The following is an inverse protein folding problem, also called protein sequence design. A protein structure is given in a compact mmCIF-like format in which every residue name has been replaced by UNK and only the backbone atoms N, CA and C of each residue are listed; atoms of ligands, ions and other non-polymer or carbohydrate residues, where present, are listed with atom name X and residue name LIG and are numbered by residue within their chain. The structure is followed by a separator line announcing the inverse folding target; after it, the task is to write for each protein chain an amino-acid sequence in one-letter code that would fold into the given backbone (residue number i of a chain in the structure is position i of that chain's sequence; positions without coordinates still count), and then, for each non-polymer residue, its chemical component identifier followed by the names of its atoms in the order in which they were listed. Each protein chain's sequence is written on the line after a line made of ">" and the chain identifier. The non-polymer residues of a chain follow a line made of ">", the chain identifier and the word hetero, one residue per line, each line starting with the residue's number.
data_IF_938439339104
#
_entry.id   IF_938439339104
#
_cell.length_a   1.000
_cell.length_b   1.000
_cell.length_c   1.000
_cell.angle_alpha   90.00
_cell.angle_beta   90.00
_cell.angle_gamma   90.00
#
_symmetry.space_group_name_H-M   'P 1'
#
loop_
_entity.id
_entity.type
_entity.pdbx_description
1 polymer ?
#
# COMPACT_ATOMS: atom_id res chain seq x y z
N UNK A 1 9.31 8.70 -16.75
CA UNK A 1 10.33 10.08 -16.10
C UNK A 1 9.14 10.81 -15.00
N UNK A 2 10.42 10.92 -13.63
CA UNK A 2 9.72 12.24 -12.25
C UNK A 2 9.21 13.36 -13.50
N UNK A 3 10.01 14.27 -14.37
CA UNK A 3 9.05 15.03 -14.90
C UNK A 3 8.12 15.00 -15.73
N UNK A 4 7.29 14.10 -15.81
CA UNK A 4 5.44 13.83 -16.31
C UNK A 4 4.76 13.72 -15.08
N UNK A 5 5.47 13.69 -13.96
CA UNK A 5 4.44 14.08 -12.37
C UNK A 5 4.62 15.63 -12.48
N UNK A 6 4.92 16.35 -13.16
CA UNK A 6 5.04 18.16 -13.14
C UNK A 6 4.94 18.50 -14.80
N UNK A 7 4.36 18.14 -15.30
CA UNK A 7 4.36 18.58 -16.92
C UNK A 7 3.01 19.25 -17.45
N UNK A 8 2.50 19.56 -16.49
CA UNK A 8 0.67 20.20 -16.38
C UNK A 8 0.14 19.43 -17.27
N UNK A 9 0.22 17.93 -17.63
CA UNK A 9 -0.62 17.09 -17.94
C UNK A 9 -1.78 16.19 -16.82
N UNK A 10 -2.48 16.15 -16.74
CA UNK A 10 -3.92 15.10 -15.88
C UNK A 10 -4.35 13.63 -16.57
N UNK A 11 -3.40 13.63 -17.55
CA UNK A 11 -3.90 12.87 -18.97
C UNK A 11 -3.08 11.27 -18.46
N UNK A 12 -3.68 10.51 -19.16
CA UNK A 12 -3.25 8.49 -18.75
C UNK A 12 -1.77 8.68 -19.34
N UNK A 13 -1.32 9.05 -20.52
CA UNK A 13 -0.10 8.85 -21.26
C UNK A 13 0.85 9.40 -20.35
N UNK A 14 0.74 10.47 -19.70
CA UNK A 14 1.70 11.23 -19.20
C UNK A 14 1.83 11.06 -17.68
N UNK A 15 2.45 10.09 -16.81
CA UNK A 15 2.79 9.69 -15.07
C UNK A 15 3.85 9.18 -14.78
N UNK A 16 4.25 9.77 -13.92
CA UNK A 16 5.52 9.02 -12.99
C UNK A 16 5.07 7.49 -12.38
N UNK A 17 5.87 6.84 -12.19
CA UNK A 17 5.35 5.20 -11.23
C UNK A 17 6.40 4.98 -10.92
N UNK A 18 5.91 3.92 -10.15
CA UNK A 18 6.63 2.95 -8.86
C UNK A 18 6.66 1.58 -9.19
N UNK A 19 6.16 1.26 -10.46
CA UNK A 19 6.36 -0.06 -10.76
C UNK A 19 7.77 -0.87 -11.08
N UNK A 20 8.33 -1.51 -10.72
CA UNK A 20 9.60 -2.29 -10.47
C UNK A 20 10.40 -1.95 -9.32
N UNK A 21 9.87 -1.28 -8.70
CA UNK A 21 10.60 -0.53 -7.21
C UNK A 21 10.17 -1.57 -6.24
N UNK A 22 11.38 -1.92 -5.41
CA UNK A 22 11.33 -3.06 -4.32
C UNK A 22 11.49 -1.96 -2.97
N UNK A 23 11.17 -0.78 -3.32
CA UNK A 23 11.60 -0.04 -1.97
C UNK A 23 10.08 0.00 -1.03
N UNK A 24 9.95 -0.05 0.46
CA UNK A 24 8.89 -0.31 1.03
C UNK A 24 7.67 1.26 0.74
N UNK A 25 8.73 2.62 0.24
CA UNK A 25 8.08 3.42 0.23
C UNK A 25 9.13 4.66 -1.41
N UNK A 26 8.17 5.06 -1.82
CA UNK A 26 9.09 5.92 -3.26
C UNK A 26 9.03 7.12 -3.02
N UNK A 27 9.46 8.40 -3.68
CA UNK A 27 10.04 9.74 -3.53
C UNK A 27 9.81 10.47 -4.41
N UNK A 28 9.10 11.61 -4.52
CA UNK A 28 9.59 12.99 -5.44
C UNK A 28 9.94 13.66 -4.58
N UNK A 29 11.07 14.47 -5.49
CA UNK A 29 11.25 15.77 -5.13
C UNK A 29 10.67 16.71 -6.34
N UNK A 30 10.26 17.88 -5.86
CA UNK A 30 9.89 18.51 -6.38
C UNK A 30 10.51 20.27 -6.50
N UNK A 31 11.39 20.14 -7.66
CA UNK A 31 12.27 21.74 -6.79
C UNK A 31 11.46 22.96 -7.93
N UNK A 32 11.45 23.65 -7.34
CA UNK A 32 10.68 24.91 -7.89
C UNK A 32 12.06 25.80 -8.10
N UNK A 33 11.43 26.09 -9.74
CA UNK A 33 12.17 26.56 -10.97
C UNK A 33 12.46 28.15 -10.55
N UNK A 34 12.10 28.92 -9.74
CA UNK A 34 12.03 30.10 -9.47
C UNK A 34 12.58 30.66 -8.20
N UNK A 35 13.70 29.67 -7.69
CA UNK A 35 14.17 29.94 -6.21
C UNK A 35 12.96 29.45 -5.25
N UNK A 36 12.77 30.07 -4.01
CA UNK A 36 11.76 30.02 -3.04
C UNK A 36 10.57 30.19 -3.29
N UNK A 37 9.43 29.67 -3.03
CA UNK A 37 8.35 29.58 -3.30
C UNK A 37 7.19 29.70 -1.75
N UNK A 38 6.35 31.25 -1.78
CA UNK A 38 5.34 30.53 -0.65
C UNK A 38 4.11 29.82 -1.42
N UNK A 39 4.03 28.79 -0.38
CA UNK A 39 2.71 27.59 -0.69
C UNK A 39 2.11 27.31 0.60
N UNK A 40 0.84 27.21 -0.21
CA UNK A 40 -0.31 26.62 0.88
C UNK A 40 -1.42 26.00 0.28
N UNK A 41 -1.50 25.22 -0.57
CA UNK A 41 -2.06 24.23 -1.38
C UNK A 41 -1.73 23.31 -2.33
N UNK A 42 -1.42 21.96 -2.12
CA UNK A 42 -0.55 20.68 -3.09
C UNK A 42 -2.22 20.19 -3.81
N UNK A 43 -2.14 19.93 -5.22
CA UNK A 43 -2.98 18.89 -5.45
C UNK A 43 -1.84 17.37 -6.45
N UNK A 44 -2.78 16.64 -5.57
CA UNK A 44 -1.93 15.45 -6.73
C UNK A 44 -3.06 14.41 -7.20
N UNK A 45 -2.26 14.06 -8.47
CA UNK A 45 -3.25 13.40 -9.29
C UNK A 45 -2.73 11.82 -9.33
N UNK A 46 -3.65 10.71 -9.06
CA UNK A 46 -2.59 9.79 -9.16
C UNK A 46 -3.22 8.91 -10.32
N UNK A 47 -2.90 7.82 -11.11
CA UNK A 47 -3.22 7.22 -12.04
C UNK A 47 -3.65 5.80 -11.61
N UNK A 48 -4.89 5.58 -11.99
CA UNK A 48 -5.58 3.91 -11.52
C UNK A 48 -5.41 3.47 -12.51
N UNK A 49 -5.24 2.17 -12.78
CA UNK A 49 -5.72 1.35 -13.91
C UNK A 49 -6.88 0.38 -13.78
N UNK A 50 -7.52 1.13 -14.94
CA UNK A 50 -8.87 -0.18 -14.98
C UNK A 50 -8.79 -1.51 -15.66
N UNK A 51 -9.26 -2.29 -15.30
CA UNK A 51 -9.28 -3.40 -16.18
C UNK A 51 -9.46 -3.75 -17.77
N UNK A 52 -10.13 -2.49 -18.31
CA UNK A 52 -9.80 -2.36 -19.71
C UNK A 52 -8.83 -1.75 -20.33
N UNK A 53 -6.79 -1.63 -19.50
CA UNK A 53 -6.49 -0.44 -19.47
C UNK A 53 -5.46 -1.68 -20.23
N UNK A 54 -4.54 -1.05 -21.23
CA UNK A 54 -3.04 -1.60 -21.23
C UNK A 54 -1.70 -1.56 -19.98
N UNK A 55 -2.22 -0.73 -19.59
CA UNK A 55 -0.90 -0.23 -18.29
C UNK A 55 -1.58 -0.97 -17.11
N UNK A 56 -1.49 -1.66 -16.39
CA UNK A 56 -2.07 -2.52 -15.22
C UNK A 56 -1.09 -2.60 -13.78
N UNK A 57 -1.32 -2.67 -13.20
CA UNK A 57 -0.86 -2.99 -11.83
C UNK A 57 -0.95 -1.16 -11.02
N UNK A 58 -1.46 -0.64 -11.26
CA UNK A 58 -1.24 0.61 -10.82
C UNK A 58 -2.52 1.39 -9.93
N UNK A 59 -2.09 1.71 -8.45
CA UNK A 59 -3.37 2.45 -8.06
C UNK A 59 -3.09 3.66 -6.90
N UNK A 60 -3.66 4.12 -6.68
CA UNK A 60 -3.71 5.30 -5.56
C UNK A 60 -2.81 5.11 -4.22
N UNK A 61 -2.01 5.48 -3.59
CA UNK A 61 -1.34 5.07 -2.29
C UNK A 61 -1.78 4.71 -1.05
N UNK A 62 -1.30 3.73 -0.76
CA UNK A 62 -2.14 3.40 0.67
C UNK A 62 -2.11 5.15 1.79
N UNK A 63 -0.81 5.47 1.70
CA UNK A 63 -0.71 6.95 1.99
C UNK A 63 0.37 7.38 1.23
N UNK A 64 0.58 8.92 1.25
CA UNK A 64 1.52 9.66 1.15
C UNK A 64 1.84 10.53 2.37
N UNK A 65 3.10 10.94 2.22
CA UNK A 65 3.69 12.20 3.21
C UNK A 65 4.24 13.59 2.30
N UNK A 66 3.74 14.20 3.22
CA UNK A 66 4.44 16.05 2.59
C UNK A 66 5.64 16.91 3.46
N UNK A 67 6.22 17.03 2.75
CA UNK A 67 7.67 17.53 3.32
C UNK A 67 7.75 18.63 2.96
N UNK A 68 8.95 19.98 3.37
CA UNK A 68 9.43 20.60 2.60
C UNK A 68 11.03 21.20 2.90
N UNK A 69 11.72 21.34 2.04
CA UNK A 69 13.06 21.46 2.86
C UNK A 69 12.96 22.61 3.53
N UNK A 70 13.99 23.01 4.42
CA UNK A 70 14.22 24.37 4.93
C UNK A 70 15.41 24.99 4.18
N UNK A 71 16.01 25.89 5.04
CA UNK A 71 16.77 26.74 4.51
C UNK A 71 18.22 25.83 5.05
N UNK A 72 18.62 25.85 5.85
CA UNK A 72 19.62 24.45 6.37
C UNK A 72 19.42 23.28 5.58
N UNK A 73 18.58 23.15 4.70
CA UNK A 73 18.77 21.78 3.69
C UNK A 73 17.85 20.32 4.43
N UNK A 74 17.91 21.06 5.62
CA UNK A 74 16.97 19.67 6.26
C UNK A 74 15.27 19.64 5.91
N UNK A 75 14.70 18.26 6.74
CA UNK A 75 13.47 17.93 5.74
C UNK A 75 12.47 18.30 6.76
N UNK A 76 11.12 19.18 6.49
CA UNK A 76 10.53 19.12 7.92
C UNK A 76 8.94 18.93 7.27
N UNK A 77 8.37 17.95 8.05
CA UNK A 77 6.73 17.56 7.70
C UNK A 77 6.00 18.80 7.21
N UNK A 78 4.68 19.14 6.63
CA UNK A 78 4.10 19.79 6.25
C UNK A 78 2.94 19.82 7.11
N UNK A 79 2.59 20.60 8.13
CA UNK A 79 1.98 20.26 9.08
C UNK A 79 0.74 21.19 8.94
N UNK A 80 -0.85 20.95 9.62
CA UNK A 80 -1.98 21.34 9.58
C UNK A 80 -2.96 21.27 8.50
N UNK A 81 -2.31 19.76 8.12
CA UNK A 81 -3.72 19.68 6.48
C UNK A 81 -4.58 19.23 6.49
N UNK A 82 -5.31 20.46 5.46
CA UNK A 82 -6.40 19.76 5.52
C UNK A 82 -6.96 18.78 4.28
N UNK A 83 -7.05 17.98 4.07
CA UNK A 83 -7.46 16.49 2.79
C UNK A 83 -8.21 16.76 1.92
N UNK A 84 -8.66 16.92 1.22
CA UNK A 84 -9.91 16.08 0.01
C UNK A 84 -9.17 15.67 -0.89
N UNK A 85 -10.34 14.40 -0.50
CA UNK A 85 -9.97 13.37 0.55
C UNK A 85 -9.71 13.06 1.35
N UNK A 86 -9.81 12.76 2.63
CA UNK A 86 -9.08 12.39 3.68
C UNK A 86 -7.97 11.21 3.24
N UNK A 87 -8.30 10.28 3.07
CA UNK A 87 -8.03 8.87 2.72
C UNK A 87 -7.58 9.43 0.72
N UNK A 88 -6.20 8.77 0.56
CA UNK A 88 -6.03 8.95 -1.28
C UNK A 88 -6.65 8.54 -1.87
N UNK A 89 -7.31 9.44 -2.82
CA UNK A 89 -7.94 9.18 -3.58
C UNK A 89 -7.84 8.89 -4.98
N UNK A 90 -8.27 8.43 -5.65
CA UNK A 90 -7.80 7.48 -7.26
C UNK A 90 -7.60 8.55 -8.53
N UNK A 91 -8.01 10.17 -8.17
CA UNK A 91 -7.44 11.23 -8.96
C UNK A 91 -7.06 12.34 -8.60
N UNK A 92 -7.82 12.98 -7.95
CA UNK A 92 -7.49 14.17 -7.23
C UNK A 92 -8.15 14.07 -5.92
N UNK A 93 -6.60 14.93 -5.79
CA UNK A 93 -6.60 14.91 -3.96
C UNK A 93 -5.72 16.44 -3.33
N UNK A 94 -6.53 17.14 -3.01
CA UNK A 94 -6.29 18.90 -2.06
C UNK A 94 -5.67 18.17 -1.30
N UNK A 95 -4.47 19.34 -0.57
CA UNK A 95 -3.81 19.22 0.51
C UNK A 95 -4.11 21.30 0.44
N UNK A 96 -4.36 21.67 1.43
CA UNK A 96 -4.22 22.70 1.99
C UNK A 96 -3.49 22.76 3.52
N UNK A 97 -2.74 23.64 3.75
CA UNK A 97 -2.21 23.57 4.86
C UNK A 97 -1.72 25.50 5.10
N UNK A 98 -0.98 25.51 6.44
CA UNK A 98 -0.45 26.67 6.58
C UNK A 98 0.81 27.17 5.91
N UNK A 99 1.00 28.24 5.11
CA UNK A 99 1.84 28.37 4.19
C UNK A 99 3.18 28.56 4.86
N UNK A 100 3.99 27.54 3.69
CA UNK A 100 5.31 27.09 4.10
C UNK A 100 5.96 27.90 2.74
N UNK A 101 7.37 28.74 3.02
CA UNK A 101 8.45 29.01 2.49
C UNK A 101 9.50 27.90 2.10
N UNK A 102 9.68 27.81 0.64
CA UNK A 102 10.84 26.63 0.44
C UNK A 102 11.34 26.57 -1.08
N UNK A 103 11.99 26.22 -1.33
CA UNK A 103 12.93 25.94 -2.94
C UNK A 103 12.29 24.31 -3.03
N UNK A 104 12.15 23.38 -2.77
CA UNK A 104 12.03 22.05 -3.27
C UNK A 104 10.55 21.40 -1.70
N UNK A 105 9.95 20.77 -1.97
CA UNK A 105 8.74 19.79 -1.40
C UNK A 105 9.21 18.37 -2.22
N UNK A 106 8.79 17.52 -1.10
CA UNK A 106 9.06 16.09 -1.35
C UNK A 106 7.84 15.55 -0.88
N UNK A 107 7.62 14.55 -1.61
CA UNK A 107 5.97 14.10 -1.74
C UNK A 107 6.80 12.67 -0.99
N UNK A 108 6.56 11.59 -0.05
CA UNK A 108 6.66 10.29 0.04
C UNK A 108 5.62 9.53 -0.29
N UNK A 109 5.45 8.40 -1.21
CA UNK A 109 4.02 7.39 -1.58
C UNK A 109 4.77 5.93 -0.66
N UNK A 110 3.21 5.72 -0.09
CA UNK A 110 3.51 4.30 0.42
C UNK A 110 2.82 3.42 -0.62
N UNK A 111 2.78 2.54 -1.20
CA UNK A 111 2.02 1.61 -2.43
C UNK A 111 0.99 0.63 -1.19
N UNK A 112 -0.23 0.61 -2.39
CA UNK A 112 -0.74 -0.58 -1.84
C UNK A 112 -0.03 -1.82 -1.65
N UNK A 113 -0.48 -2.82 -0.80
CA UNK A 113 -0.11 -4.19 -1.51
C UNK A 113 -0.21 -4.97 -2.62
N UNK A 114 0.92 -4.92 -3.79
CA UNK A 114 0.94 -5.84 -4.83
C UNK A 114 0.79 -4.54 -5.87
N UNK A 115 0.72 -3.09 -5.41
CA UNK A 115 -0.01 -1.98 -6.67
C UNK A 115 1.36 -1.60 -6.26
N UNK A 116 1.38 -0.57 -7.68
CA UNK A 116 2.35 0.46 -7.98
C UNK A 116 1.36 1.68 -7.75
N UNK A 117 2.32 3.04 -7.64
CA UNK A 117 1.90 4.02 -7.48
C UNK A 117 2.21 4.74 -8.55
N UNK A 118 1.20 5.52 -9.60
CA UNK A 118 1.33 5.98 -10.54
C UNK A 118 0.87 7.73 -10.47
N UNK A 119 1.81 8.81 -10.53
CA UNK A 119 1.35 10.22 -10.51
C UNK A 119 0.98 10.65 -11.55
N UNK A 120 -0.07 11.02 -11.79
CA UNK A 120 -0.41 12.18 -13.22
C UNK A 120 0.34 13.69 -13.27
N UNK A 121 0.06 13.86 -12.04
CA UNK A 121 0.37 15.36 -11.82
C UNK A 121 0.92 16.04 -10.47
N UNK A 122 1.70 16.86 -10.09
CA UNK A 122 1.62 17.14 -8.79
C UNK A 122 1.76 18.79 -9.08
N UNK A 123 1.14 19.68 -8.47
CA UNK A 123 0.83 20.85 -8.47
C UNK A 123 0.54 21.65 -7.12
N UNK A 124 1.34 22.54 -7.02
CA UNK A 124 1.78 23.24 -5.88
C UNK A 124 1.30 25.24 -6.07
N UNK A 125 0.56 25.86 -5.22
CA UNK A 125 -0.09 27.04 -5.56
C UNK A 125 0.40 27.80 -3.80
N UNK A 126 0.06 29.17 -4.01
CA UNK A 126 -0.07 29.91 -3.18
C UNK A 126 -1.39 30.55 -3.19
N UNK A 127 -2.51 30.24 -2.85
CA UNK A 127 -3.93 30.51 -2.73
C UNK A 127 -3.82 32.14 -2.35
N UNK A 128 -3.06 32.02 -1.18
CA UNK A 128 -3.45 33.22 -0.22
C UNK A 128 -4.80 32.68 0.68
N UNK A 129 -5.53 32.06 0.59
CA UNK A 129 -6.94 31.25 1.26
C UNK A 129 -6.15 30.15 2.62
N UNK A 130 -6.07 30.71 3.33
CA UNK A 130 -5.86 30.03 4.74
C UNK A 130 -7.13 28.71 4.95
N UNK A 131 -6.46 27.86 4.93
CA UNK A 131 -7.35 26.04 5.33
C UNK A 131 -8.44 26.63 5.99
N UNK A 132 -9.36 26.52 5.84
CA UNK A 132 -10.45 26.13 7.35
C UNK A 132 -10.48 24.76 8.03
N UNK A 133 -9.96 24.94 9.25
CA UNK A 133 -9.54 23.83 9.96
C UNK A 133 -8.46 23.24 9.94
N UNK A 134 -8.22 22.05 10.44
CA UNK A 134 -7.29 21.21 10.25
C UNK A 134 -8.07 19.56 9.95
N UNK A 135 -7.76 18.39 8.84
CA UNK A 135 -8.25 17.51 9.21
C UNK A 135 -8.01 16.91 10.22
N UNK A 136 -9.00 16.27 10.69
CA UNK A 136 -8.98 15.50 11.84
C UNK A 136 -8.10 13.77 11.65
N UNK A 137 -7.20 13.55 12.56
CA UNK A 137 -7.13 12.46 12.22
C UNK A 137 -7.95 11.04 12.14
N UNK A 138 -7.54 10.39 11.09
CA UNK A 138 -8.67 9.56 11.15
C UNK A 138 -8.34 7.97 11.53
N UNK A 139 -8.70 6.55 11.72
CA UNK A 139 -8.34 5.56 11.85
C UNK A 139 -8.02 4.86 10.35
N UNK A 140 -6.99 4.10 11.33
CA UNK A 140 -6.26 3.56 9.20
C UNK A 140 -7.36 2.32 9.08
N UNK A 141 -7.46 2.46 7.58
CA UNK A 141 -8.35 1.67 7.25
C UNK A 141 -7.29 0.05 6.74
N UNK A 142 -7.94 -1.02 7.36
CA UNK A 142 -7.35 -2.31 7.31
C UNK A 142 -8.54 -3.17 6.93
N UNK A 143 -7.86 -4.14 5.65
CA UNK A 143 -8.33 -5.04 5.15
C UNK A 143 -7.45 -6.20 5.00
N UNK A 144 -7.38 -7.32 4.90
CA UNK A 144 -6.56 -8.60 4.64
C UNK A 144 -7.29 -10.23 4.56
N UNK A 145 -6.30 -10.41 3.61
CA UNK A 145 -6.95 -12.02 3.27
C UNK A 145 -6.10 -12.99 2.55
N UNK A 146 -6.14 -13.78 2.53
CA UNK A 146 -5.62 -15.15 2.28
C UNK A 146 -5.32 -15.42 0.82
N UNK A 147 -3.84 -14.94 0.24
CA UNK A 147 -3.70 -15.01 -1.38
C UNK A 147 -3.23 -16.59 -1.60
N UNK A 148 -3.03 -17.36 -1.10
CA UNK A 148 -2.69 -18.89 -1.11
C UNK A 148 -2.52 -19.63 -0.21
N UNK A 149 -3.14 -20.72 -0.19
CA UNK A 149 -2.55 -21.75 0.92
C UNK A 149 -1.93 -22.90 0.34
N UNK A 150 -0.87 -23.54 1.47
CA UNK A 150 0.20 -24.69 0.30
C UNK A 150 -0.10 -26.03 2.10
N UNK A 151 -0.07 -26.89 2.14
CA UNK A 151 0.28 -27.76 3.07
C UNK A 151 1.34 -27.57 4.28
N UNK A 152 1.83 -26.30 3.93
CA UNK A 152 2.90 -25.67 4.91
C UNK A 152 2.57 -24.72 4.89
N UNK A 153 1.62 -24.19 4.91
CA UNK A 153 1.56 -22.57 5.25
C UNK A 153 0.43 -21.84 4.49
N UNK A 154 0.48 -20.26 4.56
CA UNK A 154 -0.43 -19.69 4.22
C UNK A 154 0.17 -18.07 3.99
N UNK A 155 0.04 -17.51 2.57
CA UNK A 155 0.31 -15.96 2.05
C UNK A 155 -0.60 -15.28 2.63
N UNK A 156 -0.56 -14.62 3.54
CA UNK A 156 -1.47 -13.76 4.17
C UNK A 156 -0.83 -12.02 3.31
N UNK A 157 -2.22 -11.45 2.38
CA UNK A 157 -2.09 -10.19 2.09
C UNK A 157 -2.74 -9.00 3.34
N UNK A 158 -1.94 -7.87 3.41
CA UNK A 158 -3.03 -6.92 3.98
C UNK A 158 -2.77 -5.79 3.43
N UNK A 159 -3.89 -5.17 2.89
CA UNK A 159 -3.87 -3.23 2.50
C UNK A 159 -4.44 -2.98 3.91
N UNK A 160 -3.29 -1.85 4.24
CA UNK A 160 -3.78 -0.63 5.17
C UNK A 160 -3.65 0.86 4.46
N UNK A 161 -5.02 1.48 4.54
CA UNK A 161 -4.96 2.75 4.10
C UNK A 161 -4.73 4.14 4.95
N UNK A 162 -4.64 5.11 5.16
CA UNK A 162 -4.40 5.87 6.23
C UNK A 162 -4.68 7.68 5.54
N UNK A 163 -4.79 8.16 6.74
CA UNK A 163 -5.26 9.73 6.27
C UNK A 163 -4.01 10.37 5.89
N UNK A 164 -2.92 9.99 6.71
CA UNK A 164 -0.97 10.12 6.74
C UNK A 164 -1.43 11.44 8.05
N UNK A 165 -2.08 11.34 8.97
CA UNK A 165 -2.18 12.13 10.19
C UNK A 165 -1.60 11.30 11.14
N UNK A 166 -1.31 11.73 12.03
CA UNK A 166 -0.25 12.65 12.15
C UNK A 166 0.76 12.85 11.24
N UNK A 167 0.91 14.02 11.01
CA UNK A 167 2.05 14.46 9.66
C UNK A 167 3.51 13.78 10.10
N UNK A 168 3.80 13.51 11.58
CA UNK A 168 4.94 12.85 11.47
C UNK A 168 4.97 11.52 12.04
N UNK A 169 3.85 10.79 12.19
CA UNK A 169 3.69 9.49 12.28
C UNK A 169 3.93 8.63 10.80
N UNK A 170 4.47 7.26 10.89
CA UNK A 170 4.42 6.35 10.50
C UNK A 170 3.87 5.32 10.74
N UNK A 171 2.92 4.96 9.68
CA UNK A 171 1.79 3.67 9.48
C UNK A 171 2.39 2.21 10.05
N UNK A 172 1.83 1.91 11.43
CA UNK A 172 2.87 0.64 11.29
C UNK A 172 2.14 -0.44 11.39
N UNK A 173 2.50 -2.07 10.81
CA UNK A 173 1.58 -3.11 11.18
C UNK A 173 2.13 -4.24 11.80
N UNK A 174 0.90 -4.73 12.61
CA UNK A 174 1.07 -6.07 13.03
C UNK A 174 0.10 -7.46 13.24
N UNK A 175 1.31 -8.20 12.66
CA UNK A 175 0.08 -9.55 12.73
C UNK A 175 0.05 -10.11 14.04
N UNK A 176 -0.91 -10.98 14.65
CA UNK A 176 -0.98 -11.50 15.74
C UNK A 176 -1.98 -12.58 15.69
N UNK A 177 -2.19 -13.76 16.52
CA UNK A 177 -2.82 -14.73 16.76
C UNK A 177 -4.06 -14.33 17.36
N UNK A 178 -5.00 -14.24 17.30
CA UNK A 178 -6.29 -14.41 18.13
C UNK A 178 -6.84 -15.41 19.34
N UNK A 179 -6.86 -16.53 18.13
CA UNK A 179 -7.40 -17.98 18.69
C UNK A 179 -7.17 -18.77 17.57
N UNK A 180 -6.96 -19.89 18.41
CA UNK A 180 -6.75 -21.20 17.05
C UNK A 180 -6.84 -22.85 18.37
N UNK A 181 -6.68 -24.11 17.52
CA UNK A 181 -6.55 -25.00 18.40
C UNK A 181 -5.80 -25.14 19.07
N UNK A 182 -6.06 -26.29 20.56
CA UNK A 182 -6.10 -25.86 21.73
C UNK A 182 -4.50 -26.68 21.49
N UNK A 183 -3.46 -25.69 21.83
CA UNK A 183 -1.98 -25.74 21.78
C UNK A 183 -1.39 -25.52 20.49
N UNK A 184 -2.38 -24.71 19.34
CA UNK A 184 -1.62 -24.29 18.20
C UNK A 184 -1.15 -23.26 17.86
N UNK A 185 0.04 -23.08 17.53
CA UNK A 185 0.84 -21.63 17.42
C UNK A 185 0.97 -21.34 15.78
N UNK A 186 0.47 -19.79 15.06
CA UNK A 186 0.79 -19.38 13.86
C UNK A 186 1.85 -18.28 14.20
N UNK A 187 3.06 -19.25 13.56
CA UNK A 187 4.71 -18.14 13.25
C UNK A 187 4.79 -17.54 11.70
N UNK A 188 4.74 -16.40 12.23
CA UNK A 188 4.53 -15.22 11.12
C UNK A 188 5.89 -15.28 10.79
N UNK A 189 6.61 -15.00 9.05
CA UNK A 189 7.80 -15.07 8.84
C UNK A 189 8.04 -13.68 9.14
N UNK A 190 7.19 -12.46 8.99
CA UNK A 190 7.77 -10.82 9.27
C UNK A 190 5.91 -10.33 9.83
N UNK A 191 6.11 -10.27 11.13
CA UNK A 191 4.63 -10.22 12.13
C UNK A 191 4.75 -8.61 11.35
N UNK A 192 5.63 -7.75 11.11
CA UNK A 192 5.61 -6.62 10.84
C UNK A 192 5.50 -5.66 9.37
N UNK A 193 5.05 -7.00 8.68
CA UNK A 193 5.10 -6.50 7.29
C UNK A 193 3.12 -6.70 7.42
N UNK A 194 2.75 -5.91 6.29
CA UNK A 194 1.27 -5.71 5.86
C UNK A 194 0.97 -7.37 5.02
N UNK A 195 2.12 -7.98 4.34
CA UNK A 195 1.83 -9.01 3.83
C UNK A 195 3.05 -9.74 4.05
N UNK A 196 2.60 -10.93 4.43
CA UNK A 196 3.74 -12.11 5.13
C UNK A 196 3.17 -13.58 4.78
N UNK A 197 4.02 -14.38 5.34
CA UNK A 197 3.50 -15.70 5.46
C UNK A 197 3.57 -16.06 6.55
N UNK A 198 2.41 -17.49 6.72
CA UNK A 198 2.41 -18.02 8.28
C UNK A 198 2.48 -19.38 7.95
N UNK A 199 2.97 -20.06 9.04
CA UNK A 199 3.06 -21.76 9.41
C UNK A 199 2.14 -22.07 10.44
N UNK A 200 1.72 -23.14 10.70
CA UNK A 200 1.30 -23.68 11.83
C UNK A 200 1.48 -25.21 12.29
N UNK A 201 1.77 -25.20 13.48
CA UNK A 201 2.41 -26.15 14.16
C UNK A 201 1.18 -27.65 14.24
N UNK A 202 -0.28 -26.94 14.08
CA UNK A 202 -1.19 -28.05 14.69
C UNK A 202 -2.58 -27.88 13.26
N UNK A 203 -3.24 -28.78 13.14
CA UNK A 203 -4.44 -28.51 12.13
C UNK A 203 -5.29 -27.82 12.71
N UNK A 204 -6.23 -27.07 12.41
CA UNK A 204 -7.38 -26.40 12.55
C UNK A 204 -7.73 -24.83 11.91
N UNK A 205 -8.53 -24.37 12.64
CA UNK A 205 -8.89 -23.13 12.26
C UNK A 205 -8.24 -22.16 12.98
N UNK A 206 -7.26 -20.88 12.73
CA UNK A 206 -6.79 -19.85 13.28
C UNK A 206 -7.60 -18.67 13.21
N UNK A 207 -8.07 -17.94 14.27
CA UNK A 207 -8.61 -16.35 14.10
C UNK A 207 -7.19 -15.52 14.04
N UNK A 208 -6.55 -14.92 12.63
CA UNK A 208 -5.49 -14.00 12.55
C UNK A 208 -5.43 -12.96 12.43
N UNK A 209 -5.79 -11.72 12.94
CA UNK A 209 -5.35 -10.77 13.59
C UNK A 209 -4.75 -9.27 12.69
N UNK A 210 -4.42 -8.77 11.43
CA UNK A 210 -3.79 -7.34 11.22
C UNK A 210 -4.24 -6.45 11.76
N UNK A 211 -3.23 -5.51 12.76
CA UNK A 211 -3.54 -4.35 13.21
C UNK A 211 -2.90 -3.15 12.27
N UNK A 212 -3.31 -1.98 12.39
CA UNK A 212 -2.47 -0.89 11.71
C UNK A 212 -2.65 0.17 12.90
N UNK A 213 -1.51 0.87 13.01
CA UNK A 213 -1.43 2.53 13.73
C UNK A 213 -0.90 3.26 13.36
N UNK A 214 -0.80 4.32 13.58
CA UNK A 214 -0.21 5.59 12.76
C UNK A 214 0.20 6.30 13.94
N UNK A 215 0.27 5.78 15.07
CA UNK A 215 0.37 6.10 16.22
C UNK A 215 -0.63 7.36 17.57
N UNK A 216 -1.47 7.40 17.39
CA UNK A 216 -2.74 7.81 17.55
C UNK A 216 -3.73 6.42 17.59
N UNK A 217 -3.73 6.40 16.66
CA UNK A 217 -5.44 5.47 16.32
C UNK A 217 -4.72 4.14 15.86
N UNK A 218 -5.80 3.17 15.65
CA UNK A 218 -5.41 2.06 15.54
C UNK A 218 -6.85 1.24 14.68
N UNK A 219 -6.78 0.57 13.59
CA UNK A 219 -7.86 -0.19 12.93
C UNK A 219 -6.89 -1.29 12.52
N UNK A 220 -8.14 -2.42 12.61
CA UNK A 220 -7.88 -3.72 12.46
C UNK A 220 -8.42 -4.39 11.55
N UNK A 221 -8.23 -5.72 11.56
CA UNK A 221 -8.44 -6.64 10.08
C UNK A 221 -8.88 -8.37 10.90
N UNK A 222 -10.02 -8.87 11.05
CA UNK A 222 -9.45 -10.61 11.58
C UNK A 222 -9.48 -11.52 10.07
N UNK A 223 -9.24 -12.36 10.22
CA UNK A 223 -9.34 -13.26 8.95
C UNK A 223 -9.34 -14.95 9.96
N UNK A 224 -10.10 -15.66 9.35
CA UNK A 224 -9.84 -17.10 9.68
C UNK A 224 -8.88 -17.62 8.76
N UNK A 225 -8.16 -18.64 8.70
CA UNK A 225 -7.13 -19.26 8.17
C UNK A 225 -6.95 -20.93 8.68
N UNK A 226 -7.43 -21.96 7.86
CA UNK A 226 -7.80 -23.21 8.33
C UNK A 226 -5.92 -23.67 8.05
N UNK A 227 -5.14 -24.03 9.10
CA UNK A 227 -3.74 -23.75 9.32
C UNK A 227 -3.78 -25.61 9.51
N UNK A 228 -2.26 -25.99 8.51
CA UNK A 228 -2.12 -27.39 7.91
C UNK A 228 -0.77 -26.95 8.68
N UNK A 229 -0.12 -28.11 9.85
CA UNK A 229 0.91 -28.27 10.11
C UNK A 229 1.60 -29.08 9.36
N UNK A 230 3.38 -28.51 8.85
CA UNK A 230 4.47 -28.50 8.19
C UNK A 230 4.53 -29.58 9.13
N UNK A 231 4.60 -30.70 8.22
CA UNK A 231 5.04 -32.57 8.82
C UNK A 231 6.23 -32.75 8.41
N UNK A 232 7.14 -31.74 7.23
CA UNK A 232 8.11 -31.99 6.72
C UNK A 232 7.77 -32.88 5.57
N UNK A 233 7.14 -33.06 5.38
CA UNK A 233 6.35 -34.18 3.79
C UNK A 233 6.57 -33.01 2.39
N UNK A 234 6.74 -33.03 1.85
CA UNK A 234 6.77 -32.38 0.49
C UNK A 234 5.69 -32.89 -0.29
N UNK A 235 4.72 -32.28 -0.84
CA UNK A 235 4.14 -32.57 -2.00
C UNK A 235 4.41 -32.90 -3.51
N UNK A 236 5.14 -34.19 -3.29
CA UNK A 236 5.23 -34.73 -5.12
C UNK A 236 5.14 -34.36 -6.45
N UNK A 237 3.32 -34.40 -6.04
CA UNK A 237 2.83 -34.46 -7.26
C UNK A 237 2.35 -33.71 -7.84
N UNK A 238 2.65 -32.02 -7.91
CA UNK A 238 3.20 -30.84 -9.23
C UNK A 238 4.87 -31.65 -9.96
N UNK A 239 5.30 -32.30 -9.34
CA UNK A 239 6.83 -32.77 -9.81
C UNK A 239 6.66 -34.28 -10.53
N UNK A 240 5.35 -34.75 -10.71
CA UNK A 240 4.93 -36.02 -10.98
C UNK A 240 4.20 -35.88 -12.48
N UNK A 241 4.17 -36.98 -13.04
CA UNK A 241 3.47 -36.96 -14.73
C UNK A 241 2.43 -37.93 -14.40
N UNK A 242 1.26 -37.35 -15.05
CA UNK A 242 0.36 -38.07 -14.52
C UNK A 242 -0.54 -38.75 -16.07
N UNK A 243 -0.95 -40.08 -15.65
CA UNK A 243 -1.49 -40.72 -16.86
C UNK A 243 -2.54 -40.70 -16.82
N UNK A 244 -3.84 -41.03 -18.14
CA UNK A 244 -4.90 -41.33 -17.62
C UNK A 244 -5.28 -42.52 -18.73
N UNK A 245 -6.23 -43.51 -18.28
CA UNK A 245 -6.98 -44.26 -19.19
C UNK A 245 -7.61 -44.45 -20.34
N UNK A 246 -8.56 -43.04 -19.91
CA UNK A 246 -9.02 -42.19 -20.80
C UNK A 246 -9.19 -40.60 -20.70
N UNK A 247 -8.95 -39.56 -21.95
CA UNK A 247 -9.28 -38.60 -21.75
C UNK A 247 -10.48 -37.96 -22.78
N UNK A 248 -11.57 -37.14 -22.22
CA UNK A 248 -12.05 -36.72 -23.31
C UNK A 248 -11.74 -35.74 -24.19
N UNK A 249 -11.77 -35.31 -25.08
CA UNK A 249 -11.67 -34.14 -26.19
C UNK A 249 -11.40 -32.46 -25.21
N UNK A 250 -12.20 -32.66 -24.15
CA UNK A 250 -12.35 -30.66 -23.14
C UNK A 250 -11.36 -31.25 -22.37
N UNK A 251 -10.57 -32.37 -21.91
CA UNK A 251 -9.64 -32.21 -20.74
C UNK A 251 -7.65 -32.00 -20.96
N UNK A 252 -7.48 -31.35 -21.26
CA UNK A 252 -5.93 -31.45 -21.48
C UNK A 252 -5.05 -32.07 -20.42
N UNK A 253 -4.18 -33.17 -20.55
CA UNK A 253 -3.45 -34.12 -19.69
C UNK A 253 -3.23 -33.62 -18.28
N UNK A 254 -2.97 -32.12 -18.73
CA UNK A 254 -2.20 -31.42 -17.71
C UNK A 254 -3.24 -30.81 -16.85
N UNK A 255 -4.25 -30.94 -16.61
CA UNK A 255 -5.18 -30.24 -16.00
C UNK A 255 -5.24 -31.55 -14.90
N UNK A 256 -4.64 -32.64 -14.54
CA UNK A 256 -4.64 -33.59 -13.72
C UNK A 256 -3.36 -33.16 -12.37
N UNK A 257 -2.88 -32.36 -13.02
CA UNK A 257 -1.85 -31.99 -12.22
C UNK A 257 -2.48 -30.90 -10.91
N UNK A 258 -3.09 -30.25 -11.30
CA UNK A 258 -3.77 -28.97 -10.47
C UNK A 258 -5.06 -29.45 -9.58
N UNK A 259 -4.87 -30.84 -8.60
CA UNK A 259 -5.47 -30.89 -7.34
C UNK A 259 -4.81 -31.06 -5.96
#
# INVERSE_FOLDING_TARGET
>A
PAKNAVDGKTVMESFWGTKGSENKTDTLNIKFKDGKQKIDDIRLYFYQSSSSQTISGYAEPANYKLEYQKDDGTWAPIADQVRTPNYAGANYNRIQFTPVETTTIRVTFTPQAGMAVGVKEIEAYNTGIKADGTSENQTPQVDAYVSSSTSSGAKLVGTVKDDGLPAEGDVTTTWSQVSGPEGGTAKFVDASAASTTVTFNKEGDYVLKLTASDGEKEGSKEITVHGIPSDGTVNVAPQSSASASYTNGYQPKDNAKKV
#
